data_IF_282507151957
#
_entry.id   IF_282507151957
#
_cell.length_a   1.000
_cell.length_b   1.000
_cell.length_c   1.000
_cell.angle_alpha   90.00
_cell.angle_beta   90.00
_cell.angle_gamma   90.00
#
_symmetry.space_group_name_H-M   'P 1'
#
loop_
_entity.id
_entity.type
_entity.pdbx_description
1 polymer ?
#
# COMPACT_ATOMS: atom_id res chain seq x y z
N UNK A 1 -20.62 14.72 -23.06
CA UNK A 1 -21.89 15.00 -21.72
C UNK A 1 -21.03 15.37 -20.55
N UNK A 2 -20.31 16.06 -19.31
CA UNK A 2 -21.14 16.13 -18.30
C UNK A 2 -20.28 18.08 -17.91
N UNK A 3 -19.61 18.83 -18.82
CA UNK A 3 -19.11 19.74 -18.63
C UNK A 3 -19.83 21.86 -19.02
N UNK A 4 -19.82 21.16 -20.18
CA UNK A 4 -21.20 22.21 -20.91
C UNK A 4 -21.50 23.59 -20.20
N UNK A 5 -22.13 23.58 -18.70
CA UNK A 5 -22.88 24.42 -18.14
C UNK A 5 -21.78 25.15 -17.55
N UNK A 6 -20.69 24.73 -17.31
CA UNK A 6 -19.59 25.84 -16.46
C UNK A 6 -18.68 26.58 -17.17
N UNK A 7 -18.94 26.24 -18.52
CA UNK A 7 -18.39 26.76 -19.78
C UNK A 7 -18.48 28.65 -20.36
N UNK A 8 -19.96 28.26 -19.92
CA UNK A 8 -20.72 29.39 -20.81
C UNK A 8 -20.55 30.54 -19.85
N UNK A 9 -20.16 30.49 -18.25
CA UNK A 9 -19.43 31.59 -17.67
C UNK A 9 -18.09 32.20 -17.48
N UNK A 10 -17.25 31.73 -18.54
CA UNK A 10 -16.15 31.44 -18.37
C UNK A 10 -15.40 30.81 -17.41
N UNK A 11 -15.62 30.12 -16.83
CA UNK A 11 -14.72 29.69 -15.00
C UNK A 11 -13.88 28.63 -15.99
N UNK A 12 -13.03 28.29 -14.81
CA UNK A 12 -11.67 27.45 -15.73
C UNK A 12 -10.99 27.16 -14.03
N UNK A 13 -10.73 25.83 -13.56
CA UNK A 13 -9.89 25.28 -12.47
C UNK A 13 -8.64 25.62 -12.63
N UNK A 14 -8.10 26.84 -12.09
CA UNK A 14 -6.52 27.39 -12.07
C UNK A 14 -5.37 26.53 -11.15
N UNK A 15 -6.39 25.60 -10.20
CA UNK A 15 -5.25 25.04 -9.18
C UNK A 15 -5.87 23.86 -8.87
N UNK A 16 -5.78 22.46 -8.55
CA UNK A 16 -5.65 21.56 -8.05
C UNK A 16 -5.05 21.31 -6.90
N UNK A 17 -5.14 21.04 -5.22
CA UNK A 17 -4.11 20.70 -4.55
C UNK A 17 -4.64 19.28 -3.91
N UNK A 18 -3.62 18.48 -3.91
CA UNK A 18 -4.05 17.21 -3.02
C UNK A 18 -3.05 16.67 -2.38
N UNK A 19 -3.30 16.64 -0.62
CA UNK A 19 -2.68 16.71 0.30
C UNK A 19 -2.78 15.16 1.10
N UNK A 20 -1.55 14.26 1.07
CA UNK A 20 -1.79 13.25 1.69
C UNK A 20 -0.53 12.57 2.82
N UNK A 21 -0.90 12.55 3.74
CA UNK A 21 0.10 11.67 4.21
C UNK A 21 -0.27 10.70 4.71
N UNK A 22 0.98 9.62 4.92
CA UNK A 22 1.05 8.30 5.66
C UNK A 22 1.76 8.19 6.58
N UNK A 23 1.67 7.84 7.90
CA UNK A 23 2.88 7.35 9.15
C UNK A 23 2.59 5.47 9.14
N UNK A 24 3.89 4.79 9.42
CA UNK A 24 4.28 3.84 8.95
C UNK A 24 4.76 3.44 10.77
N UNK A 25 3.92 2.56 11.58
CA UNK A 25 4.93 2.22 12.79
C UNK A 25 4.29 0.83 13.00
N UNK A 26 5.42 0.16 13.74
CA UNK A 26 5.42 -1.26 14.57
C UNK A 26 4.26 -1.29 15.09
N UNK A 27 3.14 -0.65 15.79
CA UNK A 27 1.93 -0.91 16.37
C UNK A 27 0.90 -0.79 14.80
N UNK A 28 0.84 -0.44 14.32
CA UNK A 28 -0.11 -0.45 13.13
C UNK A 28 0.68 -0.03 11.78
N UNK A 29 0.87 -0.78 10.79
CA UNK A 29 -0.67 -1.77 9.81
C UNK A 29 0.19 -2.79 10.33
N UNK A 30 -0.83 -3.57 11.37
CA UNK A 30 -0.75 -4.83 12.39
C UNK A 30 -0.10 -5.79 11.39
N UNK A 31 1.24 -5.88 12.23
CA UNK A 31 2.10 -7.16 12.84
C UNK A 31 1.92 -8.44 11.49
N UNK A 32 1.39 -8.58 10.82
CA UNK A 32 1.27 -10.08 10.37
C UNK A 32 2.14 -10.75 9.70
N UNK A 33 3.50 -10.40 10.44
CA UNK A 33 4.48 -11.10 10.05
C UNK A 33 5.12 -12.46 11.05
N UNK A 34 4.41 -12.36 12.35
CA UNK A 34 4.09 -12.75 13.74
C UNK A 34 3.27 -13.58 12.91
N UNK A 35 3.91 -15.00 12.41
CA UNK A 35 3.71 -16.28 12.50
C UNK A 35 4.91 -17.01 13.35
N UNK A 36 5.06 -17.35 14.00
CA UNK A 36 5.96 -17.49 14.90
C UNK A 36 5.13 -19.25 14.70
N UNK A 37 5.55 -20.23 13.68
CA UNK A 37 5.56 -21.42 13.69
C UNK A 37 6.70 -22.50 14.85
N UNK A 38 7.09 -22.39 15.51
CA UNK A 38 7.87 -23.39 16.61
C UNK A 38 6.62 -24.82 16.19
N UNK A 39 7.05 -25.59 15.27
CA UNK A 39 6.24 -26.91 15.54
C UNK A 39 7.85 -27.58 15.35
N UNK A 40 8.30 -28.27 16.63
CA UNK A 40 9.11 -28.98 16.61
C UNK A 40 8.20 -30.67 16.36
N UNK A 41 8.63 -31.36 15.38
CA UNK A 41 7.52 -32.45 14.96
C UNK A 41 9.24 -33.05 13.70
N UNK A 42 9.61 -34.23 13.84
CA UNK A 42 10.77 -34.62 13.22
C UNK A 42 10.06 -35.28 11.91
N UNK A 43 9.66 -34.84 11.39
CA UNK A 43 9.36 -35.52 9.88
C UNK A 43 9.34 -34.06 8.89
N UNK A 44 10.76 -34.11 8.28
CA UNK A 44 11.62 -33.18 7.02
C UNK A 44 10.25 -33.79 6.24
N UNK A 45 9.02 -32.99 6.02
CA UNK A 45 8.68 -32.64 4.14
C UNK A 45 8.98 -31.02 3.99
N UNK A 46 9.67 -31.17 3.13
CA UNK A 46 10.27 -30.61 2.40
C UNK A 46 9.36 -28.95 2.10
N UNK A 47 9.59 -28.02 3.54
CA UNK A 47 9.27 -26.63 3.20
C UNK A 47 9.75 -25.76 2.30
N UNK A 48 9.43 -25.02 1.65
CA UNK A 48 10.44 -24.28 0.45
C UNK A 48 11.00 -23.69 1.51
N UNK A 49 12.23 -22.86 1.49
CA UNK A 49 13.11 -21.85 2.34
C UNK A 49 11.99 -20.94 2.61
N UNK A 50 12.42 -20.42 4.12
CA UNK A 50 11.48 -19.06 4.39
C UNK A 50 12.31 -18.07 3.60
N UNK A 51 12.02 -17.42 2.36
CA UNK A 51 12.69 -16.32 1.81
C UNK A 51 12.73 -15.00 2.70
N UNK A 52 13.41 -14.02 3.04
CA UNK A 52 13.61 -13.18 4.14
C UNK A 52 13.63 -11.76 3.21
N UNK A 53 12.21 -11.17 2.98
CA UNK A 53 12.04 -9.47 2.52
C UNK A 53 12.62 -8.54 3.12
N UNK A 54 13.74 -8.24 2.73
CA UNK A 54 14.45 -7.01 2.93
C UNK A 54 14.12 -5.88 2.20
N UNK A 55 13.40 -4.51 3.03
CA UNK A 55 13.00 -3.39 2.62
C UNK A 55 14.25 -2.21 2.56
N UNK A 56 15.62 -2.80 2.06
CA UNK A 56 17.01 -1.34 2.33
C UNK A 56 17.20 -0.84 1.41
N UNK A 57 16.28 -0.46 0.10
CA UNK A 57 16.51 0.17 -0.94
C UNK A 57 14.81 0.72 -1.68
N UNK A 58 14.96 1.86 -2.04
CA UNK A 58 13.89 2.09 -2.99
C UNK A 58 12.51 1.24 -3.33
N UNK A 59 11.52 1.39 -2.80
CA UNK A 59 10.40 0.56 -3.00
C UNK A 59 9.07 1.20 -2.88
N UNK A 60 7.72 0.56 -3.42
CA UNK A 60 6.78 1.26 -3.64
C UNK A 60 5.74 0.54 -2.94
N UNK A 61 4.64 1.49 -2.28
CA UNK A 61 4.29 1.23 -1.22
C UNK A 61 2.38 1.29 -2.03
N UNK A 62 1.42 0.63 -1.46
CA UNK A 62 0.05 0.39 -2.33
C UNK A 62 -0.76 0.03 -0.40
N UNK A 63 -1.48 1.11 -0.75
CA UNK A 63 -3.00 0.97 0.42
C UNK A 63 -4.03 0.66 -0.33
N UNK A 64 -4.32 -0.85 -0.01
CA UNK A 64 -5.47 -1.66 -1.20
C UNK A 64 -6.44 -1.86 -0.47
N UNK A 65 -7.95 -1.81 -1.41
CA UNK A 65 -9.00 -2.28 -0.81
C UNK A 65 -9.07 -4.13 -1.59
N UNK A 66 -8.84 -5.07 -1.08
CA UNK A 66 -8.92 -6.24 -1.48
C UNK A 66 -10.65 -6.50 -2.13
N UNK A 67 -11.53 -6.19 -1.40
CA UNK A 67 -12.76 -6.78 -1.72
C UNK A 67 -13.12 -6.08 -3.51
N UNK A 68 -13.27 -4.53 -2.76
CA UNK A 68 -13.52 -3.40 -4.31
C UNK A 68 -12.42 -3.40 -5.22
N UNK A 69 -10.92 -3.82 -4.79
CA UNK A 69 -10.46 -4.18 -5.73
C UNK A 69 -9.38 -2.44 -5.93
N UNK A 70 -9.66 -1.69 -5.37
CA UNK A 70 -9.22 -0.52 -5.59
C UNK A 70 -8.07 -0.26 -4.43
N UNK A 71 -7.34 0.89 -5.63
CA UNK A 71 -6.09 1.53 -4.86
C UNK A 71 -6.53 2.86 -3.95
N UNK A 72 -6.78 2.46 -2.74
CA UNK A 72 -6.61 3.69 -2.09
C UNK A 72 -5.60 4.85 -1.83
N UNK A 73 -4.41 4.53 -1.54
CA UNK A 73 -3.29 5.29 -1.35
C UNK A 73 -1.67 4.74 -2.29
N UNK A 74 -0.94 5.08 -2.90
CA UNK A 74 0.14 4.53 -3.59
C UNK A 74 1.16 5.98 -3.32
N UNK A 75 2.45 5.28 -3.50
CA UNK A 75 3.89 6.07 -3.01
C UNK A 75 4.88 5.14 -3.55
N UNK A 76 6.16 5.80 -3.65
CA UNK A 76 7.03 5.82 -3.57
C UNK A 76 8.10 5.91 -2.33
N UNK A 77 8.73 5.47 -1.67
CA UNK A 77 10.17 5.38 -0.58
C UNK A 77 11.47 5.11 -0.98
N UNK A 78 12.09 6.29 -1.01
CA UNK A 78 13.09 6.50 -1.73
C UNK A 78 14.59 6.28 -0.32
N UNK A 79 14.22 6.25 0.98
CA UNK A 79 15.49 6.98 1.56
C UNK A 79 15.62 8.69 2.17
#
# INVERSE_FOLDING_TARGET
MFLSPLIAGGVFISKVVHKAVIDITETGTVAAAATTAVILSRHVMMRPPKETFYVNRPFIYFVYDSQLKLILFQGKFTG
#
